data_IF_349246170052
#
_entry.id   IF_349246170052
#
_cell.length_a   1.000
_cell.length_b   1.000
_cell.length_c   1.000
_cell.angle_alpha   90.00
_cell.angle_beta   90.00
_cell.angle_gamma   90.00
#
_symmetry.space_group_name_H-M   'P 1'
#
loop_
_entity.id
_entity.type
_entity.pdbx_description
1 polymer ?
#
# COMPACT_ATOMS: atom_id res chain seq x y z
N UNK A 1 -19.81 1.99 -31.37
CA UNK A 1 -18.77 1.28 -32.25
C UNK A 1 -17.42 1.76 -31.90
N UNK A 2 -15.95 1.11 -31.57
CA UNK A 2 -15.14 1.62 -31.17
C UNK A 2 -14.17 1.17 -32.01
N UNK A 3 -13.60 2.28 -32.83
CA UNK A 3 -12.69 2.48 -34.00
C UNK A 3 -11.22 1.88 -33.65
N UNK A 4 -11.59 0.43 -34.57
CA UNK A 4 -10.10 -0.13 -34.16
C UNK A 4 -9.02 -0.02 -33.94
N UNK A 5 -7.93 0.00 -33.29
CA UNK A 5 -6.67 0.79 -32.46
C UNK A 5 -5.87 0.95 -33.95
N UNK A 6 -6.07 0.13 -34.95
CA UNK A 6 -5.41 0.73 -36.55
C UNK A 6 -5.61 1.21 -37.13
N UNK A 7 -6.64 2.27 -36.88
CA UNK A 7 -7.22 3.30 -37.70
C UNK A 7 -7.05 4.67 -36.86
N UNK A 8 -6.46 4.32 -35.71
CA UNK A 8 -5.82 6.05 -34.83
C UNK A 8 -4.52 6.38 -35.54
N UNK A 9 -5.33 7.94 -35.84
CA UNK A 9 -4.34 9.22 -36.12
C UNK A 9 -3.47 9.43 -35.12
N UNK A 10 -2.15 9.85 -35.44
CA UNK A 10 -0.81 10.07 -34.36
C UNK A 10 -1.62 11.99 -34.59
N UNK A 11 -1.55 12.04 -33.67
CA UNK A 11 -2.03 13.54 -33.22
C UNK A 11 -1.08 14.29 -32.48
N UNK A 12 -0.06 13.79 -32.21
CA UNK A 12 1.45 14.28 -31.33
C UNK A 12 2.43 14.78 -32.27
N UNK A 13 2.45 16.42 -32.27
CA UNK A 13 3.37 16.97 -32.95
C UNK A 13 4.71 16.60 -32.48
N UNK A 14 5.36 16.24 -31.67
CA UNK A 14 6.49 15.50 -31.06
C UNK A 14 6.75 14.34 -30.85
N UNK A 15 7.42 13.69 -31.83
CA UNK A 15 7.72 11.83 -31.66
C UNK A 15 8.14 11.66 -30.20
N UNK A 16 7.94 10.45 -29.39
CA UNK A 16 8.10 9.92 -28.14
C UNK A 16 8.58 8.20 -28.54
N UNK A 17 9.52 7.95 -28.66
CA UNK A 17 10.68 9.00 -27.84
C UNK A 17 11.14 9.56 -29.27
N UNK A 18 11.61 10.82 -29.00
CA UNK A 18 12.22 11.67 -29.95
C UNK A 18 13.51 9.97 -30.75
N UNK A 19 14.33 10.66 -32.03
CA UNK A 19 15.03 9.94 -32.24
C UNK A 19 16.50 10.06 -31.61
N UNK A 20 16.91 11.64 -31.18
CA UNK A 20 18.24 11.46 -30.25
C UNK A 20 17.28 10.71 -29.10
N UNK A 21 16.73 10.60 -28.18
CA UNK A 21 16.61 9.57 -27.30
C UNK A 21 16.29 8.25 -27.32
N UNK A 22 15.88 8.04 -28.60
CA UNK A 22 16.24 6.53 -29.02
C UNK A 22 17.55 5.72 -28.82
N UNK A 23 18.27 6.96 -29.23
CA UNK A 23 19.96 6.89 -29.70
C UNK A 23 20.68 6.35 -28.36
N UNK A 24 20.20 7.11 -27.49
CA UNK A 24 20.75 7.22 -26.32
C UNK A 24 19.91 6.16 -25.29
N UNK A 25 18.94 5.77 -25.23
CA UNK A 25 18.16 5.00 -24.29
C UNK A 25 17.41 3.73 -25.15
N UNK A 26 17.32 2.86 -24.22
CA UNK A 26 16.64 1.66 -25.08
C UNK A 26 14.75 2.00 -24.73
N UNK A 27 14.25 1.37 -25.50
CA UNK A 27 12.55 1.64 -25.98
C UNK A 27 12.58 0.65 -26.32
N UNK A 28 11.00 -0.09 -25.57
CA UNK A 28 10.66 -1.68 -25.83
C UNK A 28 8.80 -0.70 -26.32
N UNK A 29 8.28 -1.39 -27.69
CA UNK A 29 7.06 -1.29 -28.25
C UNK A 29 6.47 -2.17 -26.67
N UNK A 30 5.55 -0.92 -26.71
CA UNK A 30 4.09 -0.85 -25.28
C UNK A 30 2.76 -1.46 -26.32
N UNK A 31 2.76 -2.65 -26.32
CA UNK A 31 1.18 -3.41 -26.86
C UNK A 31 0.53 -4.47 -26.22
N UNK A 32 -0.11 -3.38 -25.02
CA UNK A 32 -1.61 -4.59 -24.69
C UNK A 32 -2.15 -4.79 -25.28
N UNK A 33 -2.66 -5.77 -24.96
CA UNK A 33 -3.48 -7.03 -25.46
C UNK A 33 -5.07 -6.09 -25.58
N UNK A 34 -6.31 -5.93 -26.70
CA UNK A 34 -6.72 -4.92 -26.78
C UNK A 34 -7.97 -5.94 -26.15
N UNK A 35 -9.47 -5.34 -25.28
CA UNK A 35 -10.13 -5.84 -24.35
C UNK A 35 -11.14 -4.79 -24.94
N UNK A 36 -12.18 -5.71 -25.25
CA UNK A 36 -13.48 -5.31 -25.74
C UNK A 36 -13.82 -4.43 -24.88
N UNK A 37 -14.86 -3.17 -25.15
CA UNK A 37 -15.37 -2.41 -24.35
C UNK A 37 -16.85 -2.85 -23.18
N UNK A 38 -17.28 -4.02 -23.95
CA UNK A 38 -18.18 -5.08 -22.75
C UNK A 38 -17.07 -5.54 -21.61
N UNK A 39 -16.10 -6.14 -22.29
CA UNK A 39 -15.23 -7.21 -21.02
C UNK A 39 -14.84 -5.85 -20.43
N UNK A 40 -14.08 -5.00 -20.62
CA UNK A 40 -13.43 -3.76 -20.04
C UNK A 40 -14.99 -3.19 -18.60
N UNK A 41 -15.96 -3.08 -19.09
CA UNK A 41 -16.84 -2.66 -18.11
C UNK A 41 -17.24 -3.81 -17.32
N UNK A 42 -17.03 -4.80 -17.53
CA UNK A 42 -17.23 -5.82 -16.79
C UNK A 42 -16.05 -6.10 -15.70
N UNK A 43 -14.85 -6.34 -16.36
CA UNK A 43 -13.75 -6.02 -15.48
C UNK A 43 -13.16 -5.35 -14.63
N UNK A 44 -13.68 -4.31 -14.93
CA UNK A 44 -14.17 -3.19 -14.21
C UNK A 44 -14.39 -2.74 -12.90
N UNK A 45 -16.41 -3.88 -13.36
CA UNK A 45 -17.49 -4.22 -12.14
C UNK A 45 -16.93 -4.88 -11.05
N UNK A 46 -16.30 -6.34 -11.79
CA UNK A 46 -15.49 -7.55 -11.34
C UNK A 46 -14.65 -6.98 -9.66
N UNK A 47 -13.73 -5.93 -10.31
CA UNK A 47 -12.57 -5.49 -9.62
C UNK A 47 -13.16 -4.72 -8.68
N UNK A 48 -14.11 -4.18 -9.46
CA UNK A 48 -14.41 -2.66 -8.23
C UNK A 48 -15.37 -3.67 -6.89
N UNK A 49 -16.23 -4.42 -7.04
CA UNK A 49 -16.97 -5.51 -6.30
C UNK A 49 -16.09 -6.49 -5.20
N UNK A 50 -14.73 -6.83 -5.75
CA UNK A 50 -13.81 -7.72 -5.04
C UNK A 50 -13.28 -6.44 -3.94
N UNK A 51 -12.86 -5.46 -4.63
CA UNK A 51 -12.08 -4.37 -3.43
C UNK A 51 -12.92 -4.02 -2.88
N UNK A 52 -14.54 -3.54 -2.85
CA UNK A 52 -15.69 -2.85 -2.22
C UNK A 52 -15.66 -3.77 -1.17
N UNK A 53 -15.95 -5.02 -1.06
CA UNK A 53 -15.73 -6.19 -0.25
C UNK A 53 -14.16 -5.98 1.18
N UNK A 54 -13.21 -5.75 0.74
CA UNK A 54 -12.19 -5.98 1.65
C UNK A 54 -12.39 -4.79 2.41
N UNK A 55 -12.21 -5.36 3.96
CA UNK A 55 -12.16 -4.51 5.07
C UNK A 55 -10.73 -4.09 5.92
N UNK A 56 -10.53 -3.20 6.97
CA UNK A 56 -9.49 -3.36 7.58
C UNK A 56 -9.72 -4.70 8.66
N UNK A 57 -8.74 -5.42 9.00
CA UNK A 57 -9.84 -6.83 9.81
C UNK A 57 -8.36 -6.54 11.56
N UNK A 58 -8.84 -6.39 11.90
CA UNK A 58 -8.11 -6.88 13.70
C UNK A 58 -8.37 -8.15 13.99
N UNK A 59 -8.57 -8.88 14.29
CA UNK A 59 -9.21 -10.39 14.74
C UNK A 59 -8.81 -11.15 13.29
N UNK A 60 -7.53 -12.02 13.41
CA UNK A 60 -6.72 -12.97 12.83
C UNK A 60 -6.49 -14.57 13.30
N UNK A 61 -6.76 -15.52 12.48
CA UNK A 61 -6.26 -16.55 12.49
C UNK A 61 -5.01 -17.04 12.68
N UNK A 62 -4.80 -17.93 13.82
CA UNK A 62 -3.00 -18.45 13.72
C UNK A 62 -2.81 -19.46 12.65
N UNK A 63 -3.66 -19.46 11.76
CA UNK A 63 -3.38 -20.73 10.71
C UNK A 63 -2.16 -20.10 9.88
N UNK A 64 -1.11 -20.91 9.56
CA UNK A 64 0.01 -20.24 8.69
C UNK A 64 -0.41 -19.61 7.36
N UNK A 65 0.00 -18.90 7.35
CA UNK A 65 0.25 -18.05 5.85
C UNK A 65 1.70 -18.74 5.43
N UNK A 66 1.65 -19.02 3.94
CA UNK A 66 2.19 -19.30 3.22
C UNK A 66 3.60 -18.17 2.71
N UNK A 67 4.75 -18.30 3.05
CA UNK A 67 5.46 -16.97 2.76
C UNK A 67 5.86 -16.57 1.34
N UNK A 68 5.21 -17.56 0.38
CA UNK A 68 5.31 -17.34 -1.20
C UNK A 68 3.90 -16.51 -1.41
N UNK A 69 3.18 -15.91 -0.79
CA UNK A 69 2.20 -15.70 -0.82
C UNK A 69 2.36 -14.20 -0.30
N UNK A 70 3.12 -13.63 0.89
CA UNK A 70 3.50 -12.34 1.22
C UNK A 70 4.50 -12.05 0.14
N UNK A 71 5.61 -12.94 -0.62
CA UNK A 71 6.31 -12.44 -1.45
C UNK A 71 5.32 -12.09 -2.71
N UNK A 72 4.59 -12.73 -3.34
CA UNK A 72 4.20 -12.31 -4.24
C UNK A 72 3.26 -11.10 -4.71
N UNK A 73 3.23 -10.90 -3.00
CA UNK A 73 1.78 -9.50 -3.33
C UNK A 73 3.29 -8.20 -2.77
N UNK A 74 4.00 -8.40 -2.42
CA UNK A 74 5.23 -7.51 -2.51
C UNK A 74 6.04 -7.82 -4.10
N UNK A 75 5.54 -8.51 -4.95
CA UNK A 75 6.06 -8.54 -5.87
C UNK A 75 5.38 -7.65 -6.87
N UNK A 76 3.49 -7.87 -6.84
CA UNK A 76 2.65 -6.85 -7.48
C UNK A 76 2.64 -5.54 -7.12
N UNK A 77 3.23 -5.33 -5.55
CA UNK A 77 3.38 -4.12 -5.32
C UNK A 77 4.63 -3.26 -5.75
N UNK A 78 5.34 -3.95 -5.98
CA UNK A 78 6.43 -3.40 -6.80
C UNK A 78 6.49 -3.30 -8.25
N UNK A 79 5.65 -3.79 -8.84
CA UNK A 79 5.00 -3.08 -10.19
C UNK A 79 4.72 -1.55 -10.05
N UNK A 80 4.15 -0.93 -8.97
CA UNK A 80 4.12 0.49 -8.60
C UNK A 80 4.93 1.49 -9.55
N UNK A 81 4.22 2.67 -9.81
CA UNK A 81 5.04 3.41 -10.70
C UNK A 81 5.91 4.36 -9.54
N UNK A 82 7.10 5.22 -9.85
CA UNK A 82 7.84 5.54 -8.94
C UNK A 82 8.33 7.07 -9.73
N UNK A 83 8.56 8.27 -8.74
CA UNK A 83 9.11 8.96 -9.61
C UNK A 83 10.55 8.54 -9.85
N UNK A 84 11.05 8.73 -11.31
CA UNK A 84 11.95 8.72 -11.76
C UNK A 84 12.34 7.38 -11.80
N UNK A 85 11.37 6.38 -11.67
CA UNK A 85 11.69 5.25 -12.16
C UNK A 85 12.11 4.55 -10.40
N UNK A 86 12.61 5.09 -9.52
CA UNK A 86 13.92 5.06 -8.39
C UNK A 86 13.20 3.72 -7.14
N UNK A 87 11.83 3.13 -7.30
CA UNK A 87 11.25 2.65 -6.39
C UNK A 87 11.49 2.42 -5.04
N UNK A 88 11.40 4.09 -4.33
CA UNK A 88 11.76 4.16 -3.11
C UNK A 88 10.95 3.41 -1.84
N UNK A 89 10.84 2.21 -1.99
CA UNK A 89 10.60 1.33 -1.32
C UNK A 89 11.19 -0.17 -0.72
N UNK A 90 11.27 -0.38 0.48
CA UNK A 90 11.46 -1.47 1.50
C UNK A 90 10.22 -1.89 2.06
N UNK A 91 10.13 -3.63 1.53
CA UNK A 91 9.33 -4.29 2.26
C UNK A 91 9.86 -5.04 3.46
N UNK A 92 9.57 -5.15 4.73
CA UNK A 92 10.71 -5.55 5.63
C UNK A 92 9.36 -6.37 6.37
N UNK A 93 9.57 -8.12 5.87
CA UNK A 93 8.77 -8.92 6.61
C UNK A 93 9.32 -9.99 7.21
N UNK A 94 8.33 -10.31 8.37
CA UNK A 94 8.68 -11.46 9.39
C UNK A 94 7.73 -12.24 9.94
N UNK A 95 7.81 -13.63 9.90
CA UNK A 95 7.01 -14.29 10.97
C UNK A 95 7.25 -14.63 12.27
N UNK A 96 8.66 -14.36 12.62
CA UNK A 96 8.97 -14.99 13.75
C UNK A 96 8.58 -14.27 15.36
N UNK A 97 8.01 -14.78 16.18
CA UNK A 97 6.90 -15.24 17.33
C UNK A 97 7.72 -13.63 18.06
N UNK A 98 9.39 -13.97 18.30
CA UNK A 98 9.98 -12.58 18.95
C UNK A 98 10.26 -11.36 18.58
N UNK A 99 10.41 -11.48 17.19
CA UNK A 99 9.74 -10.10 16.14
C UNK A 99 9.08 -8.99 16.36
N UNK A 100 8.09 -10.46 16.77
CA UNK A 100 5.91 -9.72 16.42
C UNK A 100 6.01 -9.31 17.73
N UNK A 101 6.22 -9.62 18.86
CA UNK A 101 6.23 -9.49 20.35
C UNK A 101 6.73 -7.95 20.66
N UNK A 102 8.59 -8.37 20.36
CA UNK A 102 8.91 -6.89 19.79
C UNK A 102 8.34 -5.66 19.40
N UNK A 103 7.48 -5.59 18.19
CA UNK A 103 7.06 -4.97 17.71
C UNK A 103 5.94 -4.20 18.41
N UNK A 104 4.67 -5.66 19.10
CA UNK A 104 3.98 -4.97 19.72
C UNK A 104 3.88 -4.77 20.84
N UNK A 105 4.62 -5.08 21.98
CA UNK A 105 5.14 -4.12 23.33
C UNK A 105 5.73 -2.58 22.65
N UNK A 106 6.63 -2.40 21.70
CA UNK A 106 6.97 -1.14 21.55
C UNK A 106 5.42 0.05 20.90
N UNK A 107 4.62 -1.01 20.14
CA UNK A 107 3.57 -0.30 19.69
C UNK A 107 2.63 0.02 20.85
N UNK A 108 2.18 -0.91 21.50
CA UNK A 108 0.84 -0.25 22.62
C UNK A 108 1.50 0.49 23.91
N UNK A 109 2.99 0.59 24.04
CA UNK A 109 3.83 1.54 24.86
C UNK A 109 3.25 3.35 23.85
N UNK A 110 3.51 3.12 22.45
CA UNK A 110 3.42 4.47 22.20
C UNK A 110 1.59 4.26 22.22
N UNK A 111 0.80 3.61 21.86
CA UNK A 111 -0.46 4.02 21.41
C UNK A 111 -0.98 4.05 23.13
N UNK A 112 -0.43 3.50 24.12
CA UNK A 112 -0.65 3.96 25.71
C UNK A 112 -0.61 4.99 26.14
N UNK A 113 0.47 5.85 25.37
CA UNK A 113 0.50 7.28 25.64
C UNK A 113 -0.69 7.91 24.68
N UNK A 114 -0.85 7.67 23.48
CA UNK A 114 -1.77 8.68 22.52
C UNK A 114 -3.28 8.44 23.31
N UNK A 115 -3.70 7.35 23.86
CA UNK A 115 -4.77 6.82 24.17
C UNK A 115 -5.31 7.38 26.00
N UNK A 116 -3.96 7.24 26.65
CA UNK A 116 -4.40 7.31 28.09
C UNK A 116 -3.78 8.62 28.80
N UNK A 117 -2.48 9.50 28.22
CA UNK A 117 -1.94 10.28 28.49
C UNK A 117 -2.78 11.53 27.69
N UNK A 118 -3.56 11.54 26.86
CA UNK A 118 -4.14 12.81 26.25
C UNK A 118 -3.66 13.34 25.34
N UNK A 119 -2.27 12.71 24.83
CA UNK A 119 -1.57 13.17 23.56
C UNK A 119 -2.71 13.25 22.32
N UNK A 120 -3.70 12.52 22.36
CA UNK A 120 -5.18 12.67 21.08
C UNK A 120 -6.05 13.77 21.41
N UNK A 121 -6.53 14.55 20.45
CA UNK A 121 -7.16 15.32 21.18
C UNK A 121 -8.58 15.10 20.70
N UNK A 122 -10.03 15.58 20.77
CA UNK A 122 -11.39 15.08 20.98
C UNK A 122 -11.52 15.19 19.71
N UNK A 123 -11.03 15.78 19.08
CA UNK A 123 -11.86 15.15 17.34
C UNK A 123 -11.14 14.13 16.53
N UNK A 124 -9.77 13.83 16.99
CA UNK A 124 -9.12 12.51 16.76
C UNK A 124 -9.51 11.21 17.87
N UNK A 125 -10.40 11.60 18.89
CA UNK A 125 -10.91 10.34 18.92
C UNK A 125 -12.18 9.98 18.89
N UNK A 126 -13.02 11.32 18.29
CA UNK A 126 -14.51 10.75 17.71
C UNK A 126 -14.21 9.94 16.89
N UNK A 127 -13.56 10.26 15.77
CA UNK A 127 -12.84 10.09 14.17
C UNK A 127 -12.61 8.58 14.68
N UNK A 128 -12.09 8.08 15.52
CA UNK A 128 -11.42 6.52 16.00
C UNK A 128 -12.57 5.51 16.37
N UNK A 129 -13.53 6.73 17.45
CA UNK A 129 -14.55 5.60 18.34
C UNK A 129 -15.21 4.99 17.59
N UNK A 130 -16.12 4.89 15.97
CA UNK A 130 -16.03 4.23 15.74
C UNK A 130 -15.59 3.11 15.01
N UNK A 131 -14.20 3.05 14.99
CA UNK A 131 -13.54 1.89 14.59
C UNK A 131 -13.16 0.89 15.30
N UNK A 132 -13.24 1.36 17.21
CA UNK A 132 -13.76 0.31 18.10
C UNK A 132 -11.94 0.04 18.52
N UNK A 133 -11.27 1.01 18.04
CA UNK A 133 -9.56 0.43 18.31
C UNK A 133 -8.97 1.57 19.88
N UNK A 134 -8.49 0.54 20.23
CA UNK A 134 -7.36 0.66 21.74
C UNK A 134 -6.08 0.60 21.44
N UNK A 135 -5.46 0.91 22.70
CA UNK A 135 -3.78 0.76 22.88
C UNK A 135 -3.73 -0.51 22.67
N UNK A 136 -4.36 -1.43 23.07
CA UNK A 136 -3.95 -3.28 22.74
C UNK A 136 -3.83 -3.57 21.35
N UNK A 137 -2.76 -4.23 20.93
CA UNK A 137 -2.59 -5.01 19.73
C UNK A 137 -2.10 -6.42 19.39
N UNK A 138 -2.95 -7.06 20.27
CA UNK A 138 -2.74 -8.18 20.23
C UNK A 138 -3.02 -8.72 18.48
N UNK A 139 -3.30 -8.38 17.90
CA UNK A 139 -3.26 -8.60 16.56
C UNK A 139 -1.86 -8.81 15.77
N UNK A 140 -1.22 -7.84 16.54
CA UNK A 140 0.64 -8.39 16.15
C UNK A 140 1.27 -8.86 15.71
N UNK A 141 1.03 -9.90 16.87
CA UNK A 141 1.54 -11.12 17.40
C UNK A 141 0.51 -12.55 17.23
N UNK A 142 -1.14 -12.11 17.16
CA UNK A 142 -1.52 -13.48 16.63
C UNK A 142 -1.52 -13.50 14.99
N UNK A 143 -1.77 -12.61 14.31
CA UNK A 143 -1.54 -12.69 12.53
C UNK A 143 0.40 -13.57 12.51
N UNK A 144 -0.06 -14.21 11.44
CA UNK A 144 1.15 -15.05 11.15
C UNK A 144 2.06 -14.07 10.64
N UNK A 145 2.24 -12.96 9.77
CA UNK A 145 2.85 -12.26 9.36
C UNK A 145 2.59 -10.92 9.30
N UNK A 146 3.84 -9.92 10.07
CA UNK A 146 4.42 -8.81 9.91
C UNK A 146 4.79 -8.25 8.13
N UNK A 147 4.62 -7.04 8.32
CA UNK A 147 5.12 -6.37 6.90
C UNK A 147 4.92 -5.21 7.12
N UNK A 148 6.71 -4.45 7.00
CA UNK A 148 6.57 -3.33 7.09
C UNK A 148 6.93 -2.78 6.33
N UNK A 149 6.23 -1.68 5.41
CA UNK A 149 6.72 -0.82 4.66
C UNK A 149 7.07 0.23 4.66
N UNK A 150 8.90 0.70 4.85
CA UNK A 150 9.37 1.76 4.51
C UNK A 150 9.62 2.39 3.37
N UNK A 151 9.97 3.57 3.88
CA UNK A 151 9.94 4.46 2.35
C UNK A 151 11.79 4.92 2.41
N UNK A 152 12.48 4.82 1.46
CA UNK A 152 13.50 4.89 1.35
C UNK A 152 13.63 6.70 1.14
N UNK A 153 14.46 7.09 1.76
CA UNK A 153 14.33 8.94 1.68
C UNK A 153 15.40 8.96 0.76
N UNK A 154 16.66 8.28 0.40
CA UNK A 154 17.83 8.49 -0.66
C UNK A 154 18.57 7.08 -0.81
N UNK A 155 19.15 7.17 -1.59
CA UNK A 155 19.64 6.14 -2.21
C UNK A 155 21.45 6.27 -1.74
N UNK A 156 21.75 5.52 -0.57
CA UNK A 156 23.04 5.39 -0.28
C UNK A 156 24.44 4.86 -1.20
N UNK A 157 24.88 5.57 -1.47
CA UNK A 157 26.23 4.74 -2.99
C UNK A 157 27.28 4.26 -2.27
N UNK A 158 27.96 3.25 -2.91
CA UNK A 158 29.23 2.48 -2.22
C UNK A 158 30.20 3.44 -1.94
N UNK A 159 30.27 4.85 -2.99
CA UNK A 159 31.32 5.70 -2.57
C UNK A 159 30.75 7.09 -1.50
N UNK A 160 29.58 6.72 -0.85
CA UNK A 160 29.40 7.04 0.55
C UNK A 160 28.12 8.37 -0.07
N UNK A 161 28.31 8.80 -1.11
CA UNK A 161 27.28 10.01 -1.80
C UNK A 161 25.53 9.25 -1.77
N UNK A 162 25.00 10.15 -1.40
CA UNK A 162 23.44 10.70 -1.19
C UNK A 162 22.66 10.61 -2.27
N UNK A 163 21.81 10.07 -3.18
CA UNK A 163 20.94 10.53 -4.01
C UNK A 163 19.54 10.83 -3.41
N UNK A 164 19.06 11.93 -3.41
CA UNK A 164 17.95 12.12 -3.20
C UNK A 164 16.47 11.11 -3.86
N UNK A 165 15.88 10.63 -3.89
CA UNK A 165 14.55 9.83 -4.06
C UNK A 165 13.46 10.53 -4.18
N UNK A 166 12.83 10.77 -5.16
CA UNK A 166 11.59 11.41 -5.70
C UNK A 166 10.15 10.87 -5.32
N UNK A 167 9.19 11.83 -4.79
CA UNK A 167 8.16 11.26 -4.85
C UNK A 167 7.56 9.97 -3.98
N UNK A 168 8.29 10.16 -3.11
CA UNK A 168 8.81 8.86 -2.13
C UNK A 168 7.43 8.49 -1.41
N UNK A 169 6.54 9.55 -0.68
CA UNK A 169 5.69 9.24 -0.13
C UNK A 169 4.33 8.91 -0.95
N UNK A 170 4.08 9.38 -2.43
CA UNK A 170 3.28 8.97 -3.22
C UNK A 170 3.37 7.43 -3.75
N UNK A 171 4.78 7.47 -4.28
CA UNK A 171 5.11 6.30 -4.68
C UNK A 171 5.06 5.40 -3.68
N UNK A 172 5.39 5.04 -2.27
CA UNK A 172 4.77 4.13 -1.24
C UNK A 172 3.46 3.62 -1.35
N UNK A 173 2.73 4.98 -1.12
CA UNK A 173 1.18 4.72 -1.03
C UNK A 173 0.76 4.21 -2.44
N UNK A 174 1.23 4.37 -3.20
CA UNK A 174 0.73 3.55 -4.77
C UNK A 174 0.85 1.56 -4.17
N UNK A 175 2.25 1.41 -4.19
CA UNK A 175 2.86 0.68 -4.02
C UNK A 175 2.31 -0.58 -2.77
N UNK A 176 1.78 0.60 -1.66
CA UNK A 176 0.83 -0.24 -0.56
C UNK A 176 -0.60 0.02 -0.93
N UNK A 177 -1.36 0.17 -1.78
CA UNK A 177 -2.39 0.04 -2.24
C UNK A 177 -2.17 -1.13 -3.33
N UNK A 178 -1.34 -1.34 -4.34
CA UNK A 178 -1.25 -2.62 -5.00
C UNK A 178 -0.83 -3.97 -4.01
N UNK A 179 -0.41 -3.53 -3.23
CA UNK A 179 -0.17 -4.67 -1.92
C UNK A 179 -1.08 -5.07 -1.39
N UNK A 180 -2.11 -4.35 -0.60
CA UNK A 180 -3.52 -4.67 -0.09
C UNK A 180 -4.19 -5.55 -1.32
N UNK A 181 -4.14 -4.96 -2.12
CA UNK A 181 -5.14 -5.62 -3.83
C UNK A 181 -5.09 -6.84 -3.55
N UNK A 182 -3.46 -6.91 -3.88
CA UNK A 182 -2.80 -8.25 -4.22
C UNK A 182 -3.33 -9.44 -2.96
N UNK A 183 -3.11 -9.11 -1.45
CA UNK A 183 -3.49 -9.73 -0.25
C UNK A 183 -4.73 -10.26 -0.23
N UNK A 184 -5.52 -8.94 -0.59
CA UNK A 184 -7.00 -9.42 -0.92
C UNK A 184 -7.63 -10.52 -1.73
N UNK A 185 -7.03 -10.09 -3.05
CA UNK A 185 -7.21 -11.03 -3.95
C UNK A 185 -6.68 -12.61 -3.35
N UNK A 186 -5.81 -12.63 -3.12
CA UNK A 186 -5.51 -14.07 -2.59
C UNK A 186 -6.07 -14.28 -0.96
N UNK A 187 -7.19 -14.16 -0.47
CA UNK A 187 -8.14 -14.36 0.31
C UNK A 187 -7.22 -13.85 2.01
N UNK A 188 -6.45 -13.44 1.78
CA UNK A 188 -5.71 -12.64 3.25
C UNK A 188 -6.33 -10.83 3.74
N UNK A 189 -6.45 -11.36 4.74
CA UNK A 189 -6.65 -10.02 5.68
C UNK A 189 -5.68 -8.90 5.67
N UNK A 190 -5.68 -8.04 6.06
CA UNK A 190 -4.65 -6.84 6.40
C UNK A 190 -5.32 -5.75 7.09
N UNK A 191 -4.82 -5.08 7.52
CA UNK A 191 -4.93 -3.26 7.81
C UNK A 191 -3.85 -2.54 7.65
N UNK A 192 -4.22 -1.43 7.56
CA UNK A 192 -2.90 -0.40 7.85
C UNK A 192 -3.01 -0.09 9.28
N UNK A 193 -1.87 -0.19 9.65
CA UNK A 193 -1.48 0.18 10.99
C UNK A 193 -0.42 1.20 11.16
N UNK A 194 -0.29 1.83 11.66
CA UNK A 194 0.56 3.44 11.92
C UNK A 194 0.27 4.05 12.88
N UNK A 195 0.96 3.47 14.05
CA UNK A 195 1.08 3.87 15.45
C UNK A 195 2.07 5.25 15.11
N UNK A 196 1.92 6.56 15.79
CA UNK A 196 2.37 7.64 15.78
C UNK A 196 2.83 7.72 17.56
N UNK A 197 4.62 7.93 17.45
CA UNK A 197 5.51 8.01 16.13
C UNK A 197 5.86 6.44 16.00
N UNK A 198 6.10 6.04 14.43
CA UNK A 198 6.79 4.61 13.95
C UNK A 198 7.98 4.34 14.32
N UNK A 199 8.71 5.43 15.00
CA UNK A 199 10.16 5.50 14.70
C UNK A 199 10.84 4.09 15.50
N UNK A 200 10.20 3.27 16.61
CA UNK A 200 10.72 2.34 17.00
C UNK A 200 10.49 1.11 16.01
N UNK A 201 9.99 1.02 14.78
CA UNK A 201 9.67 -0.35 13.87
C UNK A 201 11.68 0.18 13.38
N UNK A 202 12.52 0.93 13.53
CA UNK A 202 13.56 0.96 12.49
C UNK A 202 14.74 0.43 13.96
N UNK A 203 14.36 0.67 14.93
CA UNK A 203 15.32 -0.01 15.98
C UNK A 203 14.76 -1.56 15.76
N UNK A 204 13.36 -1.90 16.02
CA UNK A 204 13.28 -3.53 16.29
C UNK A 204 14.01 -4.17 14.93
N UNK A 205 13.45 -3.65 14.11
CA UNK A 205 13.98 -4.23 12.28
C UNK A 205 15.38 -4.12 12.10
N UNK A 206 16.09 -3.31 13.22
CA UNK A 206 17.31 -2.99 12.63
C UNK A 206 17.72 -2.27 10.89
N UNK A 207 16.72 -1.39 10.86
CA UNK A 207 16.55 -0.73 9.47
C UNK A 207 17.12 0.79 9.65
N UNK A 208 18.54 0.91 8.29
CA UNK A 208 19.35 1.87 8.31
C UNK A 208 18.76 3.87 8.21
N UNK A 209 19.18 4.83 8.46
CA UNK A 209 18.98 5.83 8.90
C UNK A 209 17.94 6.32 7.37
N UNK A 210 18.27 5.82 6.50
CA UNK A 210 17.73 6.50 4.99
C UNK A 210 16.32 5.55 4.85
N UNK A 211 15.81 4.58 5.74
CA UNK A 211 14.66 4.13 5.48
C UNK A 211 14.10 4.59 6.88
N UNK A 212 12.64 5.28 6.32
CA UNK A 212 11.60 5.54 7.72
C UNK A 212 10.27 4.68 7.23
N UNK A 213 9.83 4.08 8.90
CA UNK A 213 8.39 3.47 8.78
C UNK A 213 7.49 4.36 7.46
N UNK A 214 6.38 3.86 7.03
CA UNK A 214 5.62 4.68 6.08
C UNK A 214 4.53 3.79 6.68
N UNK A 215 4.18 2.09 6.48
CA UNK A 215 3.13 1.76 7.21
C UNK A 215 3.29 0.29 7.63
N UNK A 216 2.78 -0.56 9.02
CA UNK A 216 3.08 -1.26 8.98
C UNK A 216 1.31 -2.60 8.80
N UNK A 217 1.41 -3.50 8.14
CA UNK A 217 0.58 -4.55 7.77
C UNK A 217 0.73 -5.98 8.80
N UNK A 218 0.14 -5.85 9.63
CA UNK A 218 -0.38 -7.26 9.81
C UNK A 218 -1.37 -7.90 9.17
N UNK A 219 -1.00 -9.62 8.67
CA UNK A 219 -1.04 -10.38 7.69
C UNK A 219 -1.86 -11.84 7.97
N UNK A 220 -2.94 -12.58 7.58
CA UNK A 220 -3.62 -13.23 8.07
C UNK A 220 -4.84 -13.89 7.34
N UNK A 221 -4.97 -15.16 7.99
CA UNK A 221 -6.80 -15.16 7.42
C UNK A 221 -7.48 -14.44 8.73
N UNK A 222 -8.84 -13.85 8.53
CA UNK A 222 -9.68 -13.42 9.40
C UNK A 222 -10.19 -14.29 10.29
N UNK A 223 -9.76 -14.52 11.24
CA UNK A 223 -10.71 -15.21 12.77
C UNK A 223 -12.37 -15.45 12.52
N UNK A 224 -12.49 -16.44 12.13
CA UNK A 224 -14.28 -17.03 12.04
C UNK A 224 -15.17 -15.92 12.83
N UNK A 225 -15.89 -15.50 12.17
CA UNK A 225 -17.24 -15.03 13.40
C UNK A 225 -16.29 -12.98 13.10
N UNK A 226 -15.49 -12.69 12.52
CA UNK A 226 -15.09 -11.82 12.38
C UNK A 226 -15.87 -10.27 12.43
N UNK A 227 -15.82 -9.45 12.90
CA UNK A 227 -16.86 -8.71 12.56
C UNK A 227 -16.10 -7.25 12.55
N UNK A 228 -16.15 -6.10 11.46
CA UNK A 228 -15.61 -4.84 11.34
C UNK A 228 -16.70 -4.33 11.29
N UNK A 229 -15.99 -2.30 11.60
CA UNK A 229 -17.12 -1.99 11.45
C UNK A 229 -17.90 -1.57 10.25
N UNK A 230 -19.34 -1.05 10.62
CA UNK A 230 -20.10 -0.82 9.79
C UNK A 230 -20.37 0.43 9.12
N UNK A 231 -19.10 0.70 8.77
CA UNK A 231 -18.99 2.06 7.86
C UNK A 231 -18.97 2.30 6.11
N UNK A 232 -19.45 3.47 5.98
CA UNK A 232 -19.54 3.33 3.74
C UNK A 232 -18.47 4.45 3.81
N UNK A 233 -18.46 3.98 2.57
CA UNK A 233 -17.72 4.67 1.55
C UNK A 233 -18.37 6.06 0.90
N UNK A 234 -17.61 7.09 0.48
CA UNK A 234 -18.51 8.09 0.13
C UNK A 234 -18.98 7.41 -1.44
N UNK A 235 -20.31 7.85 -1.81
CA UNK A 235 -20.41 7.86 -3.27
C UNK A 235 -19.54 8.61 -4.57
N UNK A 236 -19.89 8.26 -5.76
CA UNK A 236 -19.23 8.79 -6.53
C UNK A 236 -19.06 10.16 -6.92
N UNK A 237 -20.09 11.06 -6.54
CA UNK A 237 -20.56 12.32 -6.70
C UNK A 237 -19.69 13.13 -5.88
N UNK A 238 -19.12 12.78 -4.15
CA UNK A 238 -18.47 12.97 -3.16
C UNK A 238 -17.00 13.23 -3.82
N UNK A 239 -16.61 12.50 -4.60
CA UNK A 239 -15.27 11.94 -5.10
C UNK A 239 -14.61 12.34 -6.37
N UNK A 240 -15.40 12.61 -7.08
CA UNK A 240 -15.46 12.54 -8.47
C UNK A 240 -15.75 13.75 -9.21
N UNK A 241 -15.22 14.99 -9.81
CA UNK A 241 -15.69 15.72 -10.92
C UNK A 241 -15.49 16.40 -12.17
N UNK A 242 -16.67 16.03 -13.05
CA UNK A 242 -16.06 15.90 -14.11
C UNK A 242 -16.16 18.05 -14.91
N UNK A 243 -15.29 18.26 -15.14
CA UNK A 243 -15.11 19.76 -15.86
C UNK A 243 -15.41 19.23 -17.04
N UNK A 244 -16.09 20.00 -17.92
CA UNK A 244 -16.76 19.89 -19.36
C UNK A 244 -16.06 21.52 -20.11
N UNK A 245 -15.98 22.53 -19.03
CA UNK A 245 -15.99 24.05 -19.48
C UNK A 245 -14.45 24.53 -19.00
N UNK A 246 -14.10 25.93 -19.32
CA UNK A 246 -13.58 26.42 -18.25
C UNK A 246 -13.98 27.32 -17.43
N UNK A 247 -12.75 27.50 -16.19
CA UNK A 247 -13.84 28.32 -15.05
C UNK A 247 -13.73 29.64 -15.95
#
# INVERSE_FOLDING_TARGET
MVRAMSDAKNLYEHPYPSPELAAEHSFVPYAPAPVATADAAARGSEFHELMDARRSVRMFSDAPVPKALIEQAILTASTAPSGAHKQPWRFVMTDSAAVKSAIREAAEEEERVNYLDNRMNEEWQEALAPLGTDHHKEFLEVAPWIVVLFEERYEQRPDGERRKNYYVKESCGIAAGLFIAALHTMGLATLTHTPSPMAFLSKVLGRPENERPFVLFPIGYPLPGTRVPDIARKPLDDVAVHVTDLP
#
